data_IF_956011425702
#
_entry.id   IF_956011425702
#
_cell.length_a   1.000
_cell.length_b   1.000
_cell.length_c   1.000
_cell.angle_alpha   90.00
_cell.angle_beta   90.00
_cell.angle_gamma   90.00
#
_symmetry.space_group_name_H-M   'P 1'
#
loop_
_entity.id
_entity.type
_entity.pdbx_description
1 polymer ?
#
# COMPACT_ATOMS: atom_id res chain seq x y z
N UNK A 1 19.79 -14.00 -2.76
CA UNK A 1 18.14 -13.36 -3.04
C UNK A 1 16.93 -13.75 -1.95
N UNK A 2 16.37 -12.72 -1.61
CA UNK A 2 15.44 -13.38 -1.03
C UNK A 2 14.14 -14.00 -1.76
N UNK A 3 13.71 -15.19 -1.37
CA UNK A 3 12.98 -15.90 -1.72
C UNK A 3 11.11 -15.41 -1.74
N UNK A 4 10.31 -14.93 -2.08
CA UNK A 4 9.15 -14.99 -2.66
C UNK A 4 8.51 -16.42 -2.54
N UNK A 5 7.38 -16.12 -1.39
CA UNK A 5 6.66 -17.82 -1.56
C UNK A 5 6.40 -18.63 -2.66
N UNK A 6 6.82 -20.11 -2.30
CA UNK A 6 5.93 -20.52 -4.08
C UNK A 6 4.91 -21.20 -4.00
N UNK A 7 4.10 -21.06 -4.99
CA UNK A 7 2.37 -21.21 -4.78
C UNK A 7 1.97 -20.25 -4.48
N UNK A 8 2.77 -18.92 -4.69
CA UNK A 8 1.74 -17.26 -5.12
C UNK A 8 0.40 -17.84 -5.37
N UNK A 9 0.03 -18.44 -6.34
CA UNK A 9 -1.52 -18.52 -7.15
C UNK A 9 -1.89 -19.26 -7.17
N UNK A 10 -1.92 -20.87 -6.04
CA UNK A 10 -2.75 -21.41 -5.49
C UNK A 10 -3.14 -20.55 -4.06
N UNK A 11 -2.47 -19.87 -3.38
CA UNK A 11 -2.34 -19.20 -2.28
C UNK A 11 -3.62 -18.45 -2.22
N UNK A 12 -3.56 -17.50 -3.44
CA UNK A 12 -4.29 -16.83 -3.65
C UNK A 12 -6.24 -16.71 -4.23
N UNK A 13 -6.25 -17.56 -5.46
CA UNK A 13 -6.98 -18.68 -5.50
C UNK A 13 -7.54 -19.10 -4.31
N UNK A 14 -7.46 -20.08 -3.40
CA UNK A 14 -7.30 -20.53 -2.15
C UNK A 14 -8.45 -19.46 -1.56
N UNK A 15 -7.64 -18.03 -1.11
CA UNK A 15 -7.97 -17.10 -0.48
C UNK A 15 -9.28 -16.36 -0.87
N UNK A 16 -8.93 -16.00 -2.54
CA UNK A 16 -10.48 -15.49 -3.37
C UNK A 16 -11.74 -16.65 -3.18
N UNK A 17 -11.30 -17.95 -3.01
CA UNK A 17 -12.57 -18.66 -3.14
C UNK A 17 -13.28 -18.64 -1.52
N UNK A 18 -12.32 -18.15 -0.35
CA UNK A 18 -12.90 -18.36 1.29
C UNK A 18 -13.22 -17.01 1.93
N UNK A 19 -12.72 -16.15 0.94
CA UNK A 19 -12.70 -14.56 1.85
C UNK A 19 -13.58 -13.98 0.35
N UNK A 20 -14.39 -13.00 1.30
CA UNK A 20 -15.24 -11.93 0.66
C UNK A 20 -14.48 -11.02 -0.37
N UNK A 21 -12.86 -10.30 0.34
CA UNK A 21 -12.27 -9.45 -0.42
C UNK A 21 -10.82 -10.07 0.15
N UNK A 22 -9.89 -10.09 -0.43
CA UNK A 22 -8.33 -10.24 -0.69
C UNK A 22 -7.67 -9.27 -1.27
N UNK A 23 -6.95 -8.88 -0.04
CA UNK A 23 -5.53 -7.56 -0.69
C UNK A 23 -4.54 -8.16 -0.77
N UNK A 24 -3.80 -8.35 -2.09
CA UNK A 24 -2.68 -8.55 -1.88
C UNK A 24 -1.58 -7.70 -1.57
N UNK A 25 -0.51 -7.31 -0.49
CA UNK A 25 0.97 -6.06 -0.71
C UNK A 25 1.78 -6.40 -1.48
N UNK A 26 2.02 -5.51 -2.20
CA UNK A 26 3.46 -5.69 -3.14
C UNK A 26 4.07 -4.36 -3.03
N UNK A 27 5.52 -4.51 -3.49
CA UNK A 27 6.41 -3.81 -4.00
C UNK A 27 6.07 -3.25 -5.48
N UNK A 28 5.35 -3.69 -6.50
CA UNK A 28 5.35 -3.26 -7.39
C UNK A 28 6.21 -3.83 -8.55
N UNK A 29 7.05 -4.98 -8.24
CA UNK A 29 8.30 -5.30 -9.17
C UNK A 29 7.85 -6.90 -9.12
N UNK A 30 8.42 -7.19 -10.64
CA UNK A 30 8.43 -8.59 -11.40
C UNK A 30 7.12 -8.80 -11.50
N UNK A 31 5.90 -8.27 -11.51
CA UNK A 31 4.77 -9.17 -11.62
C UNK A 31 4.66 -9.89 -12.77
N UNK A 32 4.04 -10.97 -13.02
CA UNK A 32 3.99 -11.53 -14.55
C UNK A 32 2.52 -11.41 -14.88
N UNK A 33 1.85 -11.23 -16.26
CA UNK A 33 1.16 -10.89 -17.23
C UNK A 33 -0.23 -12.18 -16.18
N UNK A 34 0.64 -13.29 -16.50
CA UNK A 34 -0.49 -14.35 -16.03
C UNK A 34 -0.63 -14.81 -14.53
N UNK A 35 -0.09 -13.32 -13.78
CA UNK A 35 -0.38 -13.40 -11.86
C UNK A 35 -1.53 -12.00 -12.34
N UNK A 36 -1.20 -11.52 -13.29
CA UNK A 36 -2.27 -10.14 -13.67
C UNK A 36 -3.53 -10.69 -13.75
N UNK A 37 -3.59 -11.36 -15.08
CA UNK A 37 -4.90 -12.11 -15.72
C UNK A 37 -5.52 -12.58 -14.08
N UNK A 38 -4.93 -13.43 -13.90
CA UNK A 38 -5.20 -14.54 -12.83
C UNK A 38 -6.00 -13.84 -11.59
N UNK A 39 -5.68 -12.62 -11.19
CA UNK A 39 -6.40 -11.45 -10.19
C UNK A 39 -7.56 -11.00 -11.09
N UNK A 40 -7.26 -10.97 -11.96
CA UNK A 40 -8.60 -10.22 -13.26
C UNK A 40 -9.50 -11.08 -13.14
N UNK A 41 -9.22 -12.14 -13.25
CA UNK A 41 -10.62 -12.87 -13.16
C UNK A 41 -10.89 -13.86 -11.85
N UNK A 42 -10.10 -13.32 -10.58
CA UNK A 42 -10.47 -14.05 -9.33
C UNK A 42 -12.15 -13.00 -8.98
N UNK A 43 -11.63 -11.54 -9.29
CA UNK A 43 -12.64 -10.84 -9.48
C UNK A 43 -12.70 -9.62 -7.58
N UNK A 44 -12.52 -10.51 -7.10
CA UNK A 44 -12.04 -10.21 -5.77
C UNK A 44 -10.69 -9.86 -4.89
N UNK A 45 -10.01 -9.82 -5.82
CA UNK A 45 -8.77 -9.45 -5.48
C UNK A 45 -8.72 -7.96 -5.66
N UNK A 46 -7.75 -6.94 -4.47
CA UNK A 46 -7.36 -6.03 -4.80
C UNK A 46 -5.45 -5.65 -4.67
N UNK A 47 -5.18 -5.09 -4.86
CA UNK A 47 -3.13 -5.07 -5.00
C UNK A 47 -2.99 -3.77 -4.35
N UNK A 48 -2.14 -3.80 -3.14
CA UNK A 48 -1.46 -3.04 -2.67
C UNK A 48 -0.25 -2.39 -3.13
N UNK A 49 0.16 -1.46 -3.74
CA UNK A 49 1.39 -1.10 -3.81
C UNK A 49 1.98 0.08 -3.65
N UNK A 50 3.50 -0.25 -2.86
CA UNK A 50 3.76 0.95 -1.96
C UNK A 50 4.94 1.66 -2.92
N UNK A 51 4.85 2.90 -2.82
CA UNK A 51 5.46 4.01 -3.23
C UNK A 51 5.50 5.52 -2.57
N UNK A 52 6.57 5.39 -2.45
CA UNK A 52 7.10 6.08 -1.55
C UNK A 52 8.06 7.54 -1.85
N UNK A 53 7.74 8.29 -3.07
CA UNK A 53 8.15 9.38 -3.63
C UNK A 53 8.40 9.19 -4.88
N UNK A 54 8.69 10.86 -5.53
CA UNK A 54 9.08 10.84 -7.50
C UNK A 54 10.21 9.54 -7.52
N UNK A 55 10.47 9.57 -8.94
CA UNK A 55 11.27 8.70 -9.63
C UNK A 55 12.61 8.66 -8.47
N UNK A 56 13.04 9.49 -8.31
CA UNK A 56 14.83 9.19 -7.86
C UNK A 56 14.81 9.09 -6.57
N UNK A 57 13.89 9.46 -5.56
CA UNK A 57 13.46 9.37 -4.11
C UNK A 57 12.93 8.36 -3.63
N UNK A 58 12.00 7.50 -4.68
CA UNK A 58 11.68 6.14 -4.53
C UNK A 58 12.58 5.26 -4.38
N UNK A 59 13.04 5.32 -5.64
CA UNK A 59 14.40 4.75 -6.15
C UNK A 59 15.52 4.39 -4.98
N UNK A 60 15.68 5.39 -4.45
CA UNK A 60 16.88 5.80 -3.67
C UNK A 60 16.23 5.12 -2.10
N UNK A 61 14.78 5.77 -1.80
CA UNK A 61 14.40 4.35 -0.46
C UNK A 61 14.35 3.70 -0.52
N UNK A 62 14.00 2.67 -1.87
CA UNK A 62 14.26 1.25 -2.12
C UNK A 62 15.19 0.85 -2.39
N UNK A 63 16.23 1.55 -2.67
CA UNK A 63 17.74 1.11 -2.84
C UNK A 63 17.48 -0.09 -4.24
N UNK A 64 16.97 0.52 -4.97
CA UNK A 64 16.81 0.01 -6.46
C UNK A 64 16.49 0.87 -7.37
N UNK A 65 17.34 1.09 -8.38
CA UNK A 65 16.89 2.11 -9.75
C UNK A 65 16.15 1.52 -10.63
N UNK A 66 14.96 2.38 -11.10
CA UNK A 66 14.27 1.60 -11.71
C UNK A 66 13.01 1.18 -11.23
N UNK A 67 13.31 0.96 -9.64
CA UNK A 67 12.21 0.68 -9.15
C UNK A 67 10.88 1.69 -9.29
N UNK A 68 10.45 2.92 -9.12
CA UNK A 68 9.52 3.54 -9.51
C UNK A 68 8.54 3.22 -10.98
N UNK A 69 9.19 3.57 -11.53
CA UNK A 69 9.08 2.94 -13.19
C UNK A 69 8.29 1.84 -13.60
N UNK A 70 8.70 0.49 -13.04
CA UNK A 70 8.29 -0.46 -12.61
C UNK A 70 6.80 -0.79 -12.21
N UNK A 71 6.97 -0.14 -11.37
CA UNK A 71 5.84 -0.39 -10.07
C UNK A 71 4.80 0.51 -10.72
N UNK A 72 4.60 1.86 -11.42
CA UNK A 72 3.95 2.95 -12.24
C UNK A 72 3.32 1.62 -13.50
N UNK A 73 4.29 0.58 -14.06
CA UNK A 73 3.74 0.27 -15.10
C UNK A 73 3.03 -0.68 -14.69
N UNK A 74 3.20 -1.43 -13.41
CA UNK A 74 2.50 -2.28 -12.77
C UNK A 74 1.46 -2.61 -12.43
N UNK A 75 1.35 -0.81 -12.07
CA UNK A 75 0.01 -0.17 -11.17
C UNK A 75 -0.80 -0.41 -12.80
N UNK A 76 -0.64 0.48 -13.65
CA UNK A 76 -1.30 0.59 -14.84
C UNK A 76 -1.53 -0.71 -15.33
N UNK A 77 -0.90 -1.63 -15.45
CA UNK A 77 -1.06 -2.91 -15.57
C UNK A 77 -2.60 -3.60 -15.38
N UNK A 78 -2.31 -3.42 -13.45
CA UNK A 78 -3.35 -4.14 -13.37
C UNK A 78 -4.65 -3.27 -13.05
N UNK A 79 -4.23 -1.95 -13.38
CA UNK A 79 -5.55 -1.11 -13.52
C UNK A 79 -6.17 -1.24 -15.16
N UNK A 80 -5.78 -1.66 -16.15
CA UNK A 80 -6.07 -1.88 -17.52
C UNK A 80 -6.69 -3.46 -17.38
N UNK A 81 -6.58 -4.31 -16.82
CA UNK A 81 -7.19 -5.45 -16.10
C UNK A 81 -8.04 -5.56 -15.26
N UNK A 82 -8.29 -4.08 -14.72
CA UNK A 82 -9.66 -3.96 -13.90
C UNK A 82 -9.46 -4.65 -12.23
N UNK A 83 -8.15 -4.70 -12.13
CA UNK A 83 -7.53 -5.53 -11.01
C UNK A 83 -7.96 -3.93 -10.19
N UNK A 84 -8.56 -3.38 -9.07
CA UNK A 84 -8.36 -2.13 -8.20
C UNK A 84 -6.95 -2.10 -7.77
N UNK A 85 -6.24 -0.97 -7.45
CA UNK A 85 -4.37 -0.54 -6.84
C UNK A 85 -4.84 0.29 -6.03
N UNK A 86 -4.37 -0.09 -4.71
CA UNK A 86 -4.07 0.81 -3.96
C UNK A 86 -3.00 1.27 -3.78
N UNK A 87 -2.74 2.87 -3.69
CA UNK A 87 -1.22 3.07 -3.58
C UNK A 87 -0.84 3.17 -2.01
N UNK A 88 0.19 2.79 -1.74
CA UNK A 88 0.32 3.38 -0.58
C UNK A 88 1.91 4.11 -0.11
N UNK A 89 1.64 5.34 0.44
CA UNK A 89 3.25 5.81 0.61
C UNK A 89 3.40 6.35 1.84
N UNK A 90 4.42 5.78 2.22
CA UNK A 90 4.89 5.95 3.94
C UNK A 90 5.63 7.32 3.79
N UNK A 91 5.15 8.49 4.49
CA UNK A 91 5.76 9.50 4.69
C UNK A 91 6.46 9.53 5.80
N UNK A 92 7.91 9.97 5.15
CA UNK A 92 9.13 10.61 6.11
C UNK A 92 9.59 11.99 5.72
N UNK A 93 10.56 12.86 6.38
CA UNK A 93 11.29 14.11 6.23
C UNK A 93 11.78 14.33 4.42
N UNK A 94 12.30 13.14 3.73
CA UNK A 94 12.69 13.51 2.23
C UNK A 94 11.55 13.69 1.29
N UNK A 95 10.27 12.54 1.57
CA UNK A 95 9.21 12.57 0.76
C UNK A 95 8.25 13.30 0.82
N UNK A 96 8.05 14.29 2.08
CA UNK A 96 6.41 15.00 2.49
C UNK A 96 6.20 15.62 1.65
N UNK A 97 7.49 16.58 0.93
CA UNK A 97 6.91 17.95 0.03
C UNK A 97 6.96 16.87 -1.61
N UNK A 98 6.26 15.85 -1.82
CA UNK A 98 6.10 15.19 -3.26
C UNK A 98 4.90 14.47 -3.17
N UNK A 99 3.99 14.71 -2.11
CA UNK A 99 2.89 14.25 -1.67
C UNK A 99 1.64 14.09 -3.31
N UNK A 100 1.82 15.19 -3.45
CA UNK A 100 0.66 16.04 -4.75
C UNK A 100 1.41 15.31 -5.79
N UNK A 101 2.95 15.27 -6.43
CA UNK A 101 3.04 14.62 -7.44
C UNK A 101 2.97 13.52 -7.67
N UNK A 102 3.44 12.56 -6.05
CA UNK A 102 3.08 11.05 -6.64
C UNK A 102 1.50 11.03 -6.99
N UNK A 103 1.03 11.32 -6.08
CA UNK A 103 -0.94 11.36 -6.38
C UNK A 103 -1.03 11.80 -8.00
N UNK A 104 -0.28 12.51 -8.65
CA UNK A 104 -0.44 12.93 -9.98
C UNK A 104 -0.23 11.97 -10.97
N UNK A 105 0.86 11.19 -10.26
CA UNK A 105 1.20 10.22 -10.73
C UNK A 105 0.22 8.81 -11.07
N UNK A 106 -0.09 8.44 -9.98
CA UNK A 106 -0.76 7.51 -9.09
C UNK A 106 -2.84 7.78 -10.47
N UNK A 107 -2.85 9.07 -10.47
CA UNK A 107 -4.34 9.34 -11.10
C UNK A 107 -3.78 8.82 -12.49
N UNK A 108 -2.89 9.48 -13.08
CA UNK A 108 -2.70 9.41 -14.57
C UNK A 108 -2.36 7.78 -14.61
N UNK A 109 -2.22 6.72 -13.97
CA UNK A 109 -2.13 5.05 -13.96
C UNK A 109 -2.87 4.60 -14.03
N UNK A 110 -4.18 5.55 -13.73
CA UNK A 110 -5.70 4.79 -12.91
C UNK A 110 -5.38 3.85 -11.94
N UNK A 111 -4.89 4.63 -10.85
CA UNK A 111 -4.69 3.46 -9.60
C UNK A 111 -6.49 4.13 -8.73
N UNK A 112 -6.60 3.34 -7.98
CA UNK A 112 -8.46 3.32 -7.54
C UNK A 112 -8.09 4.29 -6.23
N UNK A 113 -7.38 3.91 -5.27
CA UNK A 113 -6.86 4.52 -4.00
C UNK A 113 -5.68 5.41 -3.65
N UNK A 114 -5.52 6.09 -3.38
CA UNK A 114 -4.33 6.61 -2.37
C UNK A 114 -4.82 6.82 -1.53
N UNK A 115 -3.52 6.69 -0.61
CA UNK A 115 -3.03 6.77 1.44
C UNK A 115 -1.73 7.16 1.44
N UNK A 116 -1.92 8.21 2.31
CA UNK A 116 -0.11 8.11 2.74
C UNK A 116 -0.37 7.99 4.42
N UNK A 117 0.84 7.25 4.78
CA UNK A 117 0.52 6.80 6.50
C UNK A 117 1.83 7.22 6.97
N UNK A 118 2.12 7.74 8.22
CA UNK A 118 3.15 7.67 9.21
C UNK A 118 4.11 6.71 8.66
N UNK A 119 5.42 6.74 9.03
CA UNK A 119 6.34 6.01 9.40
C UNK A 119 6.34 5.83 11.00
N UNK A 120 6.48 4.31 11.32
CA UNK A 120 6.11 3.94 12.67
C UNK A 120 7.53 3.24 13.18
N UNK A 121 7.80 3.23 14.16
CA UNK A 121 8.80 2.87 14.73
C UNK A 121 8.97 1.54 15.20
N UNK A 122 8.65 0.82 13.87
CA UNK A 122 8.69 -0.95 14.65
C UNK A 122 9.89 -1.51 13.06
N UNK A 123 10.00 -2.55 13.44
CA UNK A 123 11.48 -3.78 13.04
C UNK A 123 12.39 -2.51 12.83
N UNK A 124 12.69 -2.32 11.19
CA UNK A 124 14.27 -1.71 11.36
C UNK A 124 14.06 -0.60 11.21
N UNK A 125 12.41 0.29 11.11
CA UNK A 125 12.85 1.98 11.68
C UNK A 125 13.46 2.12 12.49
N UNK A 126 12.73 1.21 13.66
CA UNK A 126 13.47 1.83 14.96
C UNK A 126 14.80 1.89 15.00
N UNK A 127 15.82 1.64 14.28
CA UNK A 127 16.98 1.98 13.79
C UNK A 127 17.44 3.88 13.48
N UNK A 128 17.45 4.21 14.57
CA UNK A 128 17.22 6.21 13.97
C UNK A 128 15.74 6.46 13.59
N UNK A 129 15.17 6.04 14.55
CA UNK A 129 13.79 6.28 14.24
C UNK A 129 13.83 8.10 14.68
N UNK A 130 13.05 8.78 13.92
CA UNK A 130 12.60 9.98 14.52
C UNK A 130 11.34 10.14 14.25
N UNK A 131 10.69 10.56 14.55
CA UNK A 131 8.99 11.16 14.32
C UNK A 131 8.98 12.32 13.52
N UNK A 132 7.51 12.35 12.98
CA UNK A 132 7.28 13.20 11.79
C UNK A 132 6.82 14.30 12.50
N UNK A 133 7.61 15.41 12.02
CA UNK A 133 7.10 16.31 12.99
C UNK A 133 5.62 17.08 12.61
N UNK A 134 5.13 18.31 13.54
CA UNK A 134 4.08 18.36 13.21
C UNK A 134 3.57 19.34 12.10
N UNK A 135 4.61 20.38 11.65
CA UNK A 135 4.31 21.04 10.51
C UNK A 135 5.27 19.95 9.13
N UNK A 136 5.67 18.93 9.38
CA UNK A 136 5.68 17.55 8.08
C UNK A 136 4.24 17.06 8.09
N UNK A 137 3.34 17.09 9.08
CA UNK A 137 2.07 16.41 9.27
C UNK A 137 1.11 17.88 7.93
N UNK A 138 1.17 18.83 8.87
CA UNK A 138 0.18 19.86 7.93
C UNK A 138 0.66 19.64 6.45
N UNK A 139 1.73 19.86 5.75
CA UNK A 139 2.44 19.35 4.64
C UNK A 139 1.40 18.43 3.90
N UNK A 140 1.40 17.51 4.42
CA UNK A 140 0.63 16.22 3.57
C UNK A 140 -0.72 16.61 3.79
N UNK A 141 -1.43 17.23 5.17
CA UNK A 141 -2.30 17.26 4.66
C UNK A 141 -2.92 18.52 3.52
N UNK A 142 -2.16 19.73 3.98
CA UNK A 142 -2.12 20.72 2.55
C UNK A 142 -2.52 19.78 1.09
N UNK A 143 -1.30 19.07 0.87
CA UNK A 143 -1.24 18.39 -0.62
C UNK A 143 -2.10 17.48 -0.80
N UNK A 144 -2.87 16.58 -0.10
CA UNK A 144 -3.71 15.88 0.08
C UNK A 144 -5.12 16.21 -0.44
N UNK A 145 -5.28 17.66 0.31
CA UNK A 145 -6.62 18.57 0.29
C UNK A 145 -6.30 19.15 -1.56
N UNK A 146 -5.25 19.39 -1.67
CA UNK A 146 -5.04 20.35 -3.16
C UNK A 146 -5.20 19.06 -3.87
N UNK A 147 -4.94 18.20 -4.28
CA UNK A 147 -5.04 16.35 -5.11
C UNK A 147 -6.06 16.53 -5.07
N UNK A 148 -7.10 16.19 -3.75
CA UNK A 148 -8.00 16.29 -4.34
C UNK A 148 -9.51 16.82 -4.61
N UNK A 149 -9.32 18.62 -4.80
CA UNK A 149 -9.55 19.22 -6.01
C UNK A 149 -9.19 19.01 -7.14
N UNK A 150 -8.65 18.40 -7.78
CA UNK A 150 -7.65 18.11 -9.06
C UNK A 150 -8.16 16.73 -9.27
N UNK A 151 -8.40 15.72 -8.46
CA UNK A 151 -8.68 14.16 -8.89
C UNK A 151 -10.00 13.46 -8.21
N UNK A 152 -10.72 14.27 -7.61
CA UNK A 152 -11.59 13.42 -6.80
C UNK A 152 -12.79 12.87 -7.55
N UNK A 153 -12.93 12.92 -9.05
CA UNK A 153 -13.59 12.32 -9.77
C UNK A 153 -12.90 10.65 -10.55
N UNK A 154 -11.38 10.67 -10.23
CA UNK A 154 -10.61 9.78 -10.79
C UNK A 154 -9.98 8.64 -9.86
N UNK A 155 -9.59 9.28 -8.75
CA UNK A 155 -8.77 8.80 -7.99
C UNK A 155 -9.15 9.25 -6.11
N UNK A 156 -9.40 8.06 -5.49
CA UNK A 156 -10.15 8.20 -3.99
C UNK A 156 -8.76 8.60 -3.28
N UNK A 157 -8.80 9.86 -2.70
CA UNK A 157 -7.52 9.99 -1.74
C UNK A 157 -7.95 10.07 -0.51
N UNK A 158 -7.26 8.89 0.44
CA UNK A 158 -7.96 8.89 1.39
C UNK A 158 -7.04 10.12 2.66
N UNK A 159 -8.07 10.70 3.73
CA UNK A 159 -7.74 11.41 4.85
C UNK A 159 -6.52 10.99 5.69
N UNK A 160 -6.13 11.85 5.96
CA UNK A 160 -4.44 11.90 6.65
C UNK A 160 -5.07 11.38 8.03
N UNK A 161 -4.66 10.27 8.92
CA UNK A 161 -5.38 9.47 9.86
C UNK A 161 -4.73 10.42 10.68
N UNK A 162 -5.88 10.89 11.75
CA UNK A 162 -5.82 11.42 13.17
C UNK A 162 -6.38 10.29 14.08
N UNK A 163 -5.15 10.15 15.18
CA UNK A 163 -5.22 8.91 15.76
C UNK A 163 -6.51 9.07 16.64
N UNK A 164 -7.46 9.34 16.36
CA UNK A 164 -8.81 9.82 17.10
C UNK A 164 -9.92 9.31 16.68
N UNK A 165 -10.33 8.54 15.45
CA UNK A 165 -11.54 8.14 14.52
C UNK A 165 -11.27 6.50 15.01
N UNK A 166 -11.92 6.03 16.10
CA UNK A 166 -12.09 5.24 16.90
C UNK A 166 -13.34 4.28 16.31
N UNK A 167 -12.82 2.85 15.02
CA UNK A 167 -13.80 2.09 14.90
C UNK A 167 -12.55 0.90 15.51
N UNK A 168 -13.12 0.30 16.65
CA UNK A 168 -12.60 -0.94 16.92
C UNK A 168 -12.58 -1.96 15.77
N UNK A 169 -11.49 -2.37 15.02
CA UNK A 169 -11.66 -3.57 13.98
C UNK A 169 -11.00 -4.64 14.67
N UNK A 170 -11.23 -5.72 14.83
CA UNK A 170 -10.63 -7.34 15.44
C UNK A 170 -9.73 -7.84 14.35
N UNK A 171 -8.57 -7.86 14.33
CA UNK A 171 -7.59 -8.52 13.29
C UNK A 171 -6.67 -9.26 13.94
N UNK A 172 -6.18 -10.43 13.02
CA UNK A 172 -5.46 -11.40 13.51
C UNK A 172 -4.07 -11.12 12.59
N UNK A 173 -3.00 -11.18 12.99
CA UNK A 173 -1.81 -11.31 11.98
C UNK A 173 -1.24 -12.72 12.51
N UNK A 174 -1.15 -13.33 11.61
CA UNK A 174 -0.05 -14.34 11.37
C UNK A 174 1.17 -14.41 10.47
N UNK A 175 2.44 -14.67 11.24
CA UNK A 175 3.50 -14.62 10.55
C UNK A 175 3.77 -15.97 10.13
N UNK A 176 4.81 -15.80 9.27
CA UNK A 176 5.53 -17.13 8.31
C UNK A 176 5.54 -17.97 9.29
N UNK A 177 5.82 -17.75 10.24
CA UNK A 177 6.55 -19.17 11.33
C UNK A 177 5.48 -19.42 11.85
N UNK A 178 4.08 -19.01 11.33
CA UNK A 178 3.04 -19.90 12.18
C UNK A 178 2.51 -19.18 13.11
N UNK A 179 3.44 -18.44 13.84
CA UNK A 179 2.93 -17.22 15.13
C UNK A 179 1.30 -16.22 14.89
N UNK A 180 0.49 -16.45 15.90
CA UNK A 180 -0.79 -15.73 15.25
C UNK A 180 -0.85 -14.78 16.68
N UNK A 181 -0.91 -13.33 16.31
CA UNK A 181 -1.25 -12.50 17.19
C UNK A 181 -2.68 -11.72 16.95
N UNK A 182 -3.22 -11.50 18.31
CA UNK A 182 -4.25 -10.81 18.07
C UNK A 182 -3.95 -9.29 18.74
N UNK A 183 -4.51 -8.39 17.44
CA UNK A 183 -3.98 -6.87 17.79
C UNK A 183 -5.23 -6.45 17.85
N UNK A 184 -5.87 -4.88 18.29
CA UNK A 184 -6.61 -4.23 18.10
C UNK A 184 -5.87 -3.07 17.16
N UNK A 185 -6.50 -2.40 16.16
CA UNK A 185 -5.87 -1.62 15.13
C UNK A 185 -6.63 -0.60 15.28
N UNK A 186 -6.88 0.93 15.62
CA UNK A 186 -7.78 1.92 14.89
C UNK A 186 -7.34 2.00 13.67
N UNK A 187 -8.23 1.90 13.05
CA UNK A 187 -7.97 1.84 11.40
C UNK A 187 -9.77 1.81 10.80
N UNK A 188 -10.21 3.25 9.88
CA UNK A 188 -11.09 3.55 10.00
C UNK A 188 -11.65 3.63 8.23
N UNK A 189 -10.87 3.05 7.77
CA UNK A 189 -11.51 2.32 6.70
C UNK A 189 -12.74 1.66 6.82
N UNK A 190 -13.69 1.65 5.91
CA UNK A 190 -15.20 0.77 5.82
C UNK A 190 -14.96 -0.63 5.51
N UNK A 191 -14.38 -1.35 6.62
CA UNK A 191 -14.38 -2.73 6.32
C UNK A 191 -15.59 -3.35 6.84
N UNK A 192 -16.45 -3.88 6.04
CA UNK A 192 -17.26 -4.59 5.79
C UNK A 192 -16.69 -6.18 5.94
N UNK A 193 -16.77 -6.69 7.02
CA UNK A 193 -16.27 -7.88 7.44
C UNK A 193 -15.34 -9.02 6.56
N UNK A 194 -14.37 -8.58 6.83
CA UNK A 194 -13.00 -9.37 5.63
C UNK A 194 -11.91 -9.96 6.94
N UNK A 195 -11.67 -11.11 6.83
CA UNK A 195 -10.57 -11.00 7.83
C UNK A 195 -9.26 -10.77 6.51
N UNK A 196 -8.50 -9.88 7.32
CA UNK A 196 -7.08 -9.30 6.69
C UNK A 196 -6.20 -10.11 7.06
N UNK A 197 -5.88 -11.47 6.00
CA UNK A 197 -4.53 -11.47 6.52
C UNK A 197 -3.55 -10.70 6.00
N UNK A 198 -2.58 -10.14 6.73
CA UNK A 198 -1.16 -9.06 6.27
C UNK A 198 -0.20 -10.14 6.77
N UNK A 199 0.57 -11.28 5.48
CA UNK A 199 1.73 -12.25 6.08
C UNK A 199 3.06 -10.64 6.14
N UNK A 200 2.98 -10.14 7.08
CA UNK A 200 4.42 -10.14 7.58
C UNK A 200 5.59 -10.70 7.34
N UNK A 201 6.59 -11.03 6.69
CA UNK A 201 7.71 -11.38 6.48
C UNK A 201 8.73 -10.40 7.11
N UNK A 202 9.19 -11.05 8.28
CA UNK A 202 10.16 -9.97 9.00
C UNK A 202 10.86 -9.19 8.75
N UNK A 203 10.51 -9.10 7.33
CA UNK A 203 11.70 -7.85 6.36
C UNK A 203 11.45 -7.21 5.09
N UNK A 204 9.88 -6.77 5.35
CA UNK A 204 9.78 -5.43 4.72
C UNK A 204 9.23 -4.21 5.76
N UNK A 205 10.12 -3.43 6.10
CA UNK A 205 9.96 -1.96 6.44
C UNK A 205 11.50 -1.44 6.05
N UNK A 206 11.77 -0.97 4.87
CA UNK A 206 12.45 -0.22 4.06
C UNK A 206 14.01 -1.49 4.32
#
# INVERSE_FOLDING_TARGET
MKKLIKGFKEIVMAASSLFTNVNVFSNGLNWRNEEVELLSHLGNVTVQISIDGTSETHDSLRGRKGAFQESMETIKHLAEMNVPVIVAMTINEINVDQVTEVIDHCARVNAAIFRAGKTLSVGRATKNFKALEKSFEQRVQSQLQQARHKWDQHLNIIDWEHEESSFTTDFLYAWLSGLVYQGRWVCDTLSIRGYLFRSYSNRFIF
#
